data_IF_849295538795
#
_entry.id   IF_849295538795
#
_cell.length_a   1.000
_cell.length_b   1.000
_cell.length_c   1.000
_cell.angle_alpha   90.00
_cell.angle_beta   90.00
_cell.angle_gamma   90.00
#
_symmetry.space_group_name_H-M   'P 1'
#
loop_
_entity.id
_entity.type
_entity.pdbx_description
1 polymer ?
#
# COMPACT_ATOMS: atom_id res chain seq x y z
N UNK A 1 24.13 14.32 -15.76
CA UNK A 1 22.49 13.93 -15.47
C UNK A 1 21.66 15.71 -15.93
N UNK A 2 20.94 15.17 -16.23
CA UNK A 2 19.53 16.43 -16.08
C UNK A 2 18.67 16.24 -15.32
N UNK A 3 18.40 17.15 -14.40
CA UNK A 3 17.21 16.08 -13.22
C UNK A 3 16.37 17.19 -13.48
N UNK A 4 14.99 16.39 -14.25
CA UNK A 4 13.70 16.84 -14.10
C UNK A 4 13.13 17.09 -13.45
N UNK A 5 12.24 17.76 -12.53
CA UNK A 5 11.76 18.08 -11.67
C UNK A 5 9.92 17.89 -12.25
N UNK A 6 9.11 17.11 -11.43
CA UNK A 6 7.72 16.49 -11.89
C UNK A 6 6.64 16.73 -10.76
N UNK A 7 5.48 17.16 -10.85
CA UNK A 7 4.89 17.51 -10.02
C UNK A 7 4.15 16.37 -9.80
N UNK A 8 3.33 16.52 -8.71
CA UNK A 8 2.57 14.89 -7.80
C UNK A 8 1.94 14.12 -8.92
N UNK A 9 0.85 15.22 -9.37
CA UNK A 9 0.04 14.33 -10.85
C UNK A 9 1.15 14.05 -11.78
N UNK A 10 1.94 14.30 -11.91
CA UNK A 10 2.75 14.03 -13.48
C UNK A 10 3.03 12.57 -13.15
N UNK A 11 3.56 12.77 -11.43
CA UNK A 11 3.79 11.31 -11.17
C UNK A 11 2.86 10.44 -11.33
N UNK A 12 1.97 10.33 -10.32
CA UNK A 12 0.64 9.63 -10.41
C UNK A 12 0.61 9.03 -12.39
N UNK A 13 0.39 10.38 -12.98
CA UNK A 13 0.15 9.87 -14.25
C UNK A 13 0.87 8.73 -15.24
N UNK A 14 2.19 9.38 -14.71
CA UNK A 14 3.47 8.57 -15.37
C UNK A 14 3.43 6.92 -15.00
N UNK A 15 3.39 6.94 -13.34
CA UNK A 15 2.81 5.46 -12.67
C UNK A 15 1.60 4.52 -13.40
N UNK A 16 1.14 5.23 -13.66
CA UNK A 16 -0.50 5.33 -13.85
C UNK A 16 -0.58 4.51 -15.56
N UNK A 17 0.15 5.04 -16.10
CA UNK A 17 0.49 4.81 -17.76
C UNK A 17 1.30 3.49 -18.04
N UNK A 18 2.38 3.46 -17.08
CA UNK A 18 3.41 2.43 -17.09
C UNK A 18 2.81 1.08 -16.56
N UNK A 19 2.31 1.26 -15.75
CA UNK A 19 1.33 0.12 -15.12
C UNK A 19 0.35 -0.62 -15.86
N UNK A 20 -0.57 0.20 -16.40
CA UNK A 20 -1.48 -0.03 -17.45
C UNK A 20 -0.87 -0.53 -18.74
N UNK A 21 0.16 -0.24 -19.15
CA UNK A 21 1.26 -0.65 -20.64
C UNK A 21 1.64 -1.93 -20.07
N UNK A 22 2.20 -2.87 -18.72
CA UNK A 22 2.83 -3.71 -18.31
C UNK A 22 1.36 -4.64 -17.63
N UNK A 23 0.57 -4.22 -17.81
CA UNK A 23 -1.15 -5.18 -17.78
C UNK A 23 -1.76 -5.11 -16.76
N UNK A 24 -1.75 -4.27 -16.15
CA UNK A 24 -2.62 -3.81 -15.02
C UNK A 24 -3.69 -3.20 -15.74
N UNK A 25 -4.80 -3.75 -15.17
CA UNK A 25 -6.11 -2.64 -14.86
C UNK A 25 -6.38 -1.48 -14.17
N UNK A 26 -7.22 -0.45 -14.52
CA UNK A 26 -6.76 0.91 -13.80
C UNK A 26 -7.27 0.60 -12.56
N UNK A 27 -7.72 -0.61 -12.26
CA UNK A 27 -8.82 -0.79 -10.50
C UNK A 27 -7.29 -1.26 -9.76
N UNK A 28 -6.28 -1.95 -10.31
CA UNK A 28 -5.21 -2.15 -9.81
C UNK A 28 -3.96 -1.10 -10.17
N UNK A 29 -3.81 -0.21 -11.14
CA UNK A 29 -3.00 0.48 -11.31
C UNK A 29 -2.92 1.85 -10.39
N UNK A 30 -4.59 2.37 -10.58
CA UNK A 30 -4.54 3.59 -9.62
C UNK A 30 -4.66 3.84 -8.16
N UNK A 31 -4.87 2.77 -7.24
CA UNK A 31 -4.26 3.21 -5.90
C UNK A 31 -2.56 2.84 -5.70
N UNK A 32 -2.25 2.36 -6.64
CA UNK A 32 -0.70 2.22 -6.91
C UNK A 32 -0.09 3.27 -7.25
N UNK A 33 -0.42 3.70 -8.68
CA UNK A 33 -0.13 5.42 -8.29
C UNK A 33 0.00 6.43 -7.44
N UNK A 34 -1.26 6.62 -7.01
CA UNK A 34 -1.31 7.32 -5.91
C UNK A 34 -0.20 7.30 -4.83
N UNK A 35 -0.20 6.33 -4.61
CA UNK A 35 0.54 5.86 -3.29
C UNK A 35 1.91 5.91 -3.75
N UNK A 36 2.50 5.95 -5.09
CA UNK A 36 3.87 6.42 -5.40
C UNK A 36 4.02 7.98 -5.33
N UNK A 37 3.28 8.28 -5.92
CA UNK A 37 3.06 9.87 -6.07
C UNK A 37 3.47 10.46 -4.21
N UNK A 38 2.27 9.70 -3.64
CA UNK A 38 2.54 10.16 -2.03
C UNK A 38 4.16 9.78 -1.32
N UNK A 39 4.52 8.60 -1.90
CA UNK A 39 5.65 7.75 -1.54
C UNK A 39 6.63 8.97 -1.82
N UNK A 40 6.70 9.57 -3.25
CA UNK A 40 7.71 10.71 -3.61
C UNK A 40 8.01 11.83 -2.83
N UNK A 41 6.55 12.27 -2.52
CA UNK A 41 6.12 13.42 -1.61
C UNK A 41 6.64 13.02 -0.47
N UNK A 42 6.93 12.63 0.20
CA UNK A 42 7.42 12.04 1.48
C UNK A 42 9.55 12.16 1.46
N UNK A 43 9.85 12.11 0.05
CA UNK A 43 10.99 11.87 0.25
C UNK A 43 11.67 10.28 -0.04
N UNK A 44 10.68 9.17 -0.14
CA UNK A 44 11.04 7.42 -0.28
C UNK A 44 11.48 7.16 -1.42
N UNK A 45 12.24 7.54 -2.24
CA UNK A 45 12.57 7.51 -3.48
C UNK A 45 12.85 5.81 -3.70
N UNK A 46 13.21 4.94 -3.07
CA UNK A 46 13.43 3.62 -2.98
C UNK A 46 11.65 3.04 -3.41
N UNK A 47 11.13 3.24 -3.12
CA UNK A 47 9.93 2.81 -3.13
C UNK A 47 8.75 3.87 -4.32
N UNK A 48 8.96 4.46 -4.23
CA UNK A 48 8.40 5.73 -5.28
C UNK A 48 8.55 5.15 -6.96
N UNK A 49 8.57 5.95 -7.71
CA UNK A 49 8.53 5.97 -9.48
C UNK A 49 10.44 5.13 -9.30
N UNK A 50 11.38 4.57 -8.78
CA UNK A 50 12.46 3.95 -9.20
C UNK A 50 11.95 2.78 -8.69
N UNK A 51 10.71 2.06 -7.94
CA UNK A 51 10.24 1.07 -8.29
C UNK A 51 9.35 0.37 -9.06
N UNK A 52 8.83 1.40 -9.75
CA UNK A 52 7.77 1.08 -11.23
C UNK A 52 8.07 -0.01 -11.67
N UNK A 53 9.30 0.47 -12.34
CA UNK A 53 9.53 -0.66 -13.66
C UNK A 53 10.15 -2.08 -12.58
N UNK A 54 9.89 -2.32 -11.28
CA UNK A 54 10.07 -3.58 -10.74
C UNK A 54 8.47 -4.26 -10.39
N UNK A 55 7.56 -3.19 -10.63
CA UNK A 55 6.22 -3.58 -10.36
C UNK A 55 5.83 -3.99 -12.24
N UNK A 56 5.91 -3.38 -12.97
CA UNK A 56 6.06 -3.36 -14.70
C UNK A 56 6.35 -4.59 -15.12
N UNK A 57 8.19 -5.10 -14.56
CA UNK A 57 8.14 -6.79 -14.65
C UNK A 57 7.63 -7.89 -14.20
N UNK A 58 6.78 -6.93 -12.56
CA UNK A 58 6.58 -8.56 -11.82
C UNK A 58 5.18 -8.82 -12.60
N UNK A 59 4.35 -8.04 -13.24
CA UNK A 59 3.01 -7.88 -13.97
C UNK A 59 3.19 -9.22 -15.26
N UNK A 60 4.31 -8.39 -16.18
CA UNK A 60 4.27 -9.57 -17.71
C UNK A 60 5.19 -10.63 -17.07
N UNK A 61 5.75 -11.14 -15.94
CA UNK A 61 6.21 -12.59 -15.68
C UNK A 61 4.94 -12.79 -15.41
N UNK A 62 3.83 -12.59 -15.19
CA UNK A 62 2.62 -13.08 -13.68
C UNK A 62 2.74 -13.40 -12.51
N UNK A 63 3.91 -12.44 -11.94
CA UNK A 63 3.79 -13.10 -10.19
C UNK A 63 2.71 -11.79 -10.08
N UNK A 64 2.66 -10.90 -10.35
CA UNK A 64 1.01 -10.22 -9.92
C UNK A 64 -0.21 -10.07 -10.75
N UNK A 65 -0.87 -10.33 -10.44
CA UNK A 65 -2.21 -10.55 -11.26
C UNK A 65 -2.65 -8.88 -11.62
N UNK A 66 -2.64 -8.41 -12.40
CA UNK A 66 -3.10 -7.06 -13.24
C UNK A 66 -4.44 -6.73 -13.36
N UNK A 67 -5.20 -8.19 -13.46
CA UNK A 67 -6.82 -7.99 -13.63
C UNK A 67 -7.80 -8.05 -12.73
N UNK A 68 -6.36 -8.81 -11.21
CA UNK A 68 -7.31 -9.13 -10.23
C UNK A 68 -7.99 -8.01 -9.67
N UNK A 69 -9.51 -8.64 -9.09
CA UNK A 69 -10.77 -7.96 -8.08
C UNK A 69 -10.97 -8.37 -7.08
N UNK A 70 -10.27 -7.61 -5.76
CA UNK A 70 -10.36 -7.75 -4.60
C UNK A 70 -11.90 -8.18 -3.85
N UNK A 71 -11.98 -9.44 -3.10
CA UNK A 71 -13.07 -9.75 -2.71
C UNK A 71 -12.86 -9.34 -1.38
N UNK A 72 -13.80 -8.88 -0.57
CA UNK A 72 -14.05 -8.13 0.53
C UNK A 72 -15.04 -8.72 1.34
N UNK A 73 -14.83 -9.40 2.69
CA UNK A 73 -15.98 -10.08 3.40
C UNK A 73 -15.92 -9.12 4.89
N UNK A 74 -16.83 -9.17 5.69
CA UNK A 74 -16.76 -8.88 7.08
C UNK A 74 -17.46 -10.10 7.59
N UNK A 75 -16.79 -10.82 8.24
CA UNK A 75 -17.37 -11.91 9.18
C UNK A 75 -17.34 -11.52 10.17
N UNK A 76 -16.82 -10.30 11.14
CA UNK A 76 -17.53 -10.02 12.20
C UNK A 76 -17.95 -7.99 12.57
N UNK A 77 -18.79 -7.71 13.06
CA UNK A 77 -18.33 -5.93 12.67
C UNK A 77 -17.62 -5.44 12.83
N UNK A 78 -16.74 -5.84 13.51
CA UNK A 78 -15.11 -5.00 13.18
C UNK A 78 -14.26 -5.73 12.73
N UNK A 79 -14.27 -6.50 12.07
CA UNK A 79 -13.30 -6.84 11.15
C UNK A 79 -13.86 -7.24 9.72
N UNK A 80 -12.70 -6.99 9.05
CA UNK A 80 -12.64 -7.04 7.32
C UNK A 80 -11.76 -7.69 6.87
N UNK A 81 -11.75 -8.46 6.07
CA UNK A 81 -11.00 -9.74 5.39
C UNK A 81 -11.06 -9.01 3.90
N UNK A 82 -10.02 -8.80 2.93
CA UNK A 82 -9.77 -8.23 1.94
C UNK A 82 -8.43 -9.30 1.25
N UNK A 83 -9.20 -10.25 0.20
CA UNK A 83 -8.36 -10.93 -0.73
C UNK A 83 -7.91 -10.34 -1.92
N UNK A 84 -6.89 -10.07 -2.15
CA UNK A 84 -6.29 -9.42 -3.16
C UNK A 84 -6.08 -10.10 -4.44
N UNK A 85 -6.07 -11.52 -4.34
CA UNK A 85 -6.28 -12.39 -5.64
C UNK A 85 -5.00 -12.32 -6.35
N UNK A 86 -4.23 -12.47 -5.42
CA UNK A 86 -2.96 -12.10 -5.63
C UNK A 86 -2.13 -10.72 -7.02
N UNK A 87 -3.30 -9.57 -6.80
CA UNK A 87 -3.21 -8.25 -6.97
C UNK A 87 -1.98 -7.57 -5.98
N UNK A 88 -2.08 -6.20 -6.93
CA UNK A 88 -1.52 -5.34 -5.85
C UNK A 88 -2.32 -5.22 -4.19
N UNK A 89 -1.74 -5.03 -3.37
CA UNK A 89 -2.08 -4.84 -1.91
C UNK A 89 -3.34 -3.72 -2.08
N UNK A 90 -2.43 -2.84 -2.96
CA UNK A 90 -2.77 -1.19 -2.59
C UNK A 90 -4.30 -1.40 -2.84
N UNK A 91 -4.71 -2.04 -4.05
CA UNK A 91 -6.53 -2.02 -4.76
C UNK A 91 -7.28 -2.88 -3.54
N UNK A 92 -6.53 -3.79 -2.53
CA UNK A 92 -7.28 -5.12 -1.73
C UNK A 92 -7.36 -3.82 -0.65
N UNK A 93 -6.60 -2.84 -0.53
CA UNK A 93 -6.46 -2.24 0.52
C UNK A 93 -7.55 -1.21 0.46
N UNK A 94 -7.50 -0.49 -0.64
CA UNK A 94 -8.73 0.39 -0.83
C UNK A 94 -10.07 -0.18 -0.78
N UNK A 95 -10.29 -1.11 -1.52
CA UNK A 95 -11.65 -1.61 -0.90
C UNK A 95 -12.35 -2.08 0.38
N UNK A 96 -10.73 -2.75 0.99
CA UNK A 96 -10.83 -3.11 2.83
C UNK A 96 -11.50 -1.70 3.43
N UNK A 97 -10.40 -0.68 3.04
CA UNK A 97 -10.97 1.09 3.69
C UNK A 97 -12.50 1.07 3.71
N UNK A 98 -13.04 1.03 2.39
CA UNK A 98 -14.42 1.78 1.99
C UNK A 98 -15.15 0.47 3.23
N UNK A 99 -14.68 -0.39 3.90
CA UNK A 99 -15.74 -0.91 4.78
C UNK A 99 -15.27 -1.08 6.23
N UNK A 100 -13.64 -0.98 6.31
CA UNK A 100 -13.46 -0.76 7.38
C UNK A 100 -13.26 0.82 8.24
N UNK A 101 -13.17 1.79 7.41
CA UNK A 101 -13.53 2.50 8.12
C UNK A 101 -14.88 3.11 8.68
N UNK A 102 -15.84 3.30 7.78
CA UNK A 102 -17.26 2.98 8.60
C UNK A 102 -17.58 2.17 10.21
N UNK A 103 -16.82 0.82 9.69
CA UNK A 103 -16.88 -0.15 11.27
C UNK A 103 -16.08 0.41 12.14
N UNK A 104 -15.29 1.07 11.84
CA UNK A 104 -14.49 1.47 12.88
C UNK A 104 -15.17 2.40 13.99
N UNK A 105 -15.84 3.45 12.94
CA UNK A 105 -16.53 4.74 13.77
C UNK A 105 -17.70 4.22 14.55
N UNK A 106 -18.36 3.01 13.95
CA UNK A 106 -19.78 2.28 14.90
C UNK A 106 -19.53 1.42 15.47
N UNK A 107 -18.07 0.53 15.45
CA UNK A 107 -17.78 0.07 16.35
C UNK A 107 -16.75 0.18 17.43
N UNK A 108 -16.24 1.32 17.28
CA UNK A 108 -15.40 1.65 17.68
C UNK A 108 -13.71 1.94 17.45
N UNK A 109 -13.47 0.31 17.22
CA UNK A 109 -12.28 -0.16 16.54
C UNK A 109 -12.67 -0.84 15.47
N UNK A 110 -12.17 -1.42 14.04
CA UNK A 110 -11.81 -2.49 13.35
C UNK A 110 -10.85 -2.93 13.18
N UNK A 111 -10.24 -3.79 12.46
CA UNK A 111 -9.29 -4.55 11.97
C UNK A 111 -9.48 -5.01 10.75
N UNK A 112 -8.81 -4.06 10.03
CA UNK A 112 -8.54 -5.18 7.82
C UNK A 112 -7.46 -5.97 7.57
N UNK A 113 -7.74 -7.28 7.81
CA UNK A 113 -6.85 -8.15 7.38
C UNK A 113 -6.63 -8.20 6.07
N UNK A 114 -5.50 -7.90 5.42
CA UNK A 114 -5.17 -8.30 3.49
C UNK A 114 -4.49 -9.58 3.43
N UNK A 115 -4.99 -10.22 2.44
CA UNK A 115 -4.57 -11.90 1.73
C UNK A 115 -4.03 -12.19 0.84
N UNK A 116 -3.31 -12.94 0.05
CA UNK A 116 -3.12 -13.63 -1.20
C UNK A 116 -2.57 -11.86 -2.04
N UNK A 117 -2.01 -10.93 -1.15
CA UNK A 117 -1.53 -9.69 -2.06
C UNK A 117 -0.01 -10.05 -2.28
N UNK A 118 0.38 -8.88 -3.13
CA UNK A 118 1.65 -8.44 -3.64
C UNK A 118 2.32 -7.46 -2.65
N UNK A 119 3.17 -6.63 -2.67
CA UNK A 119 3.26 -5.95 -1.53
C UNK A 119 2.97 -4.52 -1.65
N UNK A 120 2.85 -3.82 -0.62
CA UNK A 120 1.76 -2.95 -0.16
C UNK A 120 2.75 -1.43 -0.57
N UNK A 121 3.81 -1.68 -0.61
CA UNK A 121 5.02 -0.22 -1.10
C UNK A 121 4.86 0.36 0.37
N UNK A 122 4.99 1.54 0.67
CA UNK A 122 5.35 2.45 1.94
C UNK A 122 3.54 2.02 2.87
N UNK A 123 4.32 1.49 3.94
CA UNK A 123 3.14 1.09 4.94
C UNK A 123 2.65 2.62 5.36
N UNK A 124 3.08 3.81 5.58
CA UNK A 124 2.29 5.01 6.30
C UNK A 124 1.62 5.31 5.52
N UNK A 125 1.39 4.93 3.93
CA UNK A 125 0.47 6.21 2.88
C UNK A 125 -0.62 5.76 3.26
N UNK A 126 -0.78 3.72 3.57
CA UNK A 126 -2.18 3.21 4.25
C UNK A 126 -2.43 3.86 5.80
N UNK A 127 -1.62 3.94 6.37
CA UNK A 127 -1.95 4.96 8.10
C UNK A 127 -2.28 6.13 7.94
N UNK A 128 -1.94 6.72 7.02
CA UNK A 128 -1.84 8.21 6.76
C UNK A 128 -3.71 8.39 6.25
N UNK A 129 -3.58 7.50 5.36
CA UNK A 129 -5.04 7.42 5.24
C UNK A 129 -6.36 7.18 6.03
N UNK A 130 -6.29 6.33 7.28
CA UNK A 130 -7.34 6.09 8.61
C UNK A 130 -7.03 7.72 9.08
N UNK A 131 -5.71 8.27 9.05
CA UNK A 131 -5.62 9.82 9.99
C UNK A 131 -6.10 10.73 9.43
N UNK A 132 -6.21 10.81 7.93
CA UNK A 132 -7.13 11.86 6.98
C UNK A 132 -8.44 11.43 7.45
N UNK A 133 -8.82 9.95 7.36
CA UNK A 133 -10.31 9.93 7.74
C UNK A 133 -10.59 9.96 9.84
N UNK A 134 -9.80 10.79 10.12
CA UNK A 134 -10.25 11.11 11.35
C UNK A 134 -9.95 9.67 12.18
N UNK A 135 -9.30 9.01 11.74
CA UNK A 135 -9.17 7.80 13.12
C UNK A 135 -7.69 7.47 13.08
N UNK A 136 -7.55 6.58 14.42
CA UNK A 136 -6.08 6.47 14.74
C UNK A 136 -5.90 4.97 13.98
N UNK A 137 -4.33 5.26 12.90
CA UNK A 137 -3.91 3.70 11.95
C UNK A 137 -3.35 3.40 12.59
N UNK A 138 -3.07 1.85 12.66
CA UNK A 138 -1.82 1.55 13.36
C UNK A 138 -1.65 0.44 12.17
N UNK A 139 -0.57 0.07 11.62
CA UNK A 139 -0.26 -1.02 10.45
C UNK A 139 1.01 -1.72 10.62
N UNK A 140 0.83 -3.38 9.74
CA UNK A 140 1.54 -4.08 10.21
C UNK A 140 1.71 -4.76 9.14
N UNK A 141 3.05 -5.22 8.32
CA UNK A 141 2.76 -5.67 7.52
C UNK A 141 3.99 -7.30 7.41
N UNK A 142 3.92 -8.44 6.71
CA UNK A 142 5.27 -8.85 6.71
C UNK A 142 6.01 -8.59 5.17
N UNK A 143 7.49 -8.63 5.24
CA UNK A 143 8.43 -9.24 4.75
C UNK A 143 8.85 -10.28 4.19
N UNK A 144 9.47 -10.37 2.87
CA UNK A 144 9.91 -11.63 2.59
C UNK A 144 11.40 -11.36 3.69
N UNK A 145 11.92 -12.94 3.33
CA UNK A 145 13.60 -12.73 4.86
C UNK A 145 14.37 -12.32 3.65
N UNK A 146 15.38 -10.84 4.49
CA UNK A 146 16.26 -10.54 3.93
C UNK A 146 16.90 -10.10 5.05
N UNK A 147 16.90 -10.32 6.38
CA UNK A 147 17.57 -9.97 7.16
C UNK A 147 18.68 -11.34 8.24
N UNK A 148 19.70 -11.53 8.30
CA UNK A 148 20.40 -12.41 8.95
C UNK A 148 20.06 -11.72 10.38
N UNK A 149 19.83 -13.05 11.41
CA UNK A 149 20.05 -12.91 12.95
C UNK A 149 21.31 -12.54 13.28
N UNK A 150 21.51 -11.46 14.32
CA UNK A 150 22.80 -11.39 15.05
C UNK A 150 23.51 -12.87 14.92
N UNK A 151 24.99 -12.59 14.60
CA UNK A 151 26.06 -13.32 14.49
C UNK A 151 25.85 -14.71 13.30
N UNK A 152 24.44 -13.99 12.51
CA UNK A 152 24.41 -15.10 11.48
C UNK A 152 24.62 -15.05 9.54
N UNK A 153 24.65 -15.67 8.86
CA UNK A 153 25.40 -15.06 7.96
C UNK A 153 24.06 -15.22 6.73
N UNK A 154 22.97 -16.25 6.98
CA UNK A 154 21.72 -17.02 6.19
C UNK A 154 20.57 -15.73 6.64
N UNK A 155 19.76 -14.99 5.82
CA UNK A 155 18.82 -14.22 6.19
C UNK A 155 16.92 -15.20 6.76
N UNK A 156 16.85 -14.19 7.34
CA UNK A 156 15.36 -15.55 7.87
C UNK A 156 14.04 -14.60 8.33
N UNK A 157 14.56 -13.15 8.86
CA UNK A 157 13.50 -12.79 9.51
C UNK A 157 13.56 -11.48 8.02
N UNK A 158 12.16 -10.82 7.40
CA UNK A 158 11.70 -9.39 6.83
C UNK A 158 11.95 -8.78 7.65
N UNK A 159 11.66 -7.41 7.15
CA UNK A 159 12.19 -5.93 7.87
C UNK A 159 10.61 -5.85 8.36
N UNK A 160 9.82 -6.69 8.42
CA UNK A 160 8.27 -6.53 8.91
C UNK A 160 8.01 -5.14 9.57
N UNK A 161 7.70 -4.24 9.03
CA UNK A 161 7.50 -2.74 9.50
C UNK A 161 6.39 -2.72 10.30
N UNK A 162 6.31 -1.79 10.69
CA UNK A 162 5.33 -0.80 11.47
C UNK A 162 4.93 0.31 11.48
N UNK A 163 3.19 0.71 11.68
CA UNK A 163 3.01 2.35 11.32
C UNK A 163 2.14 2.70 12.05
N UNK A 164 2.03 4.12 12.21
CA UNK A 164 0.72 4.36 13.27
C UNK A 164 0.68 5.80 12.96
N UNK A 165 -0.29 6.19 12.78
CA UNK A 165 -0.94 7.44 12.20
C UNK A 165 -1.87 7.83 13.44
N UNK A 166 -2.09 9.43 13.21
CA UNK A 166 -3.19 9.80 14.10
C UNK A 166 -3.59 11.41 13.42
N UNK A 167 -4.90 12.10 13.53
CA UNK A 167 -4.39 13.31 13.83
C UNK A 167 -3.70 14.05 14.81
N UNK A 168 -3.17 15.17 13.76
CA UNK A 168 -2.64 16.26 14.91
C UNK A 168 -3.28 16.94 15.41
N UNK A 169 -4.47 16.91 15.55
CA UNK A 169 -5.25 18.12 15.68
C UNK A 169 -5.47 19.47 15.17
N UNK A 170 -4.84 19.65 14.44
CA UNK A 170 -4.29 21.21 13.40
C UNK A 170 -4.90 20.80 11.66
N UNK A 171 -6.06 19.70 12.09
CA UNK A 171 -5.80 19.34 10.22
C UNK A 171 -4.83 18.68 9.44
N UNK A 172 -3.46 18.58 10.10
CA UNK A 172 -2.73 17.51 9.46
C UNK A 172 -2.58 15.89 10.03
N UNK A 173 -1.79 15.55 9.63
CA UNK A 173 -1.84 14.44 10.45
C UNK A 173 -0.15 13.93 10.89
N UNK A 174 0.11 13.47 12.17
CA UNK A 174 1.06 12.96 12.90
C UNK A 174 1.61 11.46 12.40
N UNK A 175 2.56 10.89 11.49
CA UNK A 175 3.12 9.85 11.19
C UNK A 175 4.72 9.30 11.83
N UNK A 176 4.32 7.78 12.23
CA UNK A 176 5.91 7.00 12.56
C UNK A 176 5.69 6.03 11.60
#
# INVERSE_FOLDING_TARGET
MTTETLTLAEIETLALEALTRAGACTAQALPLARATAETEADGVASHGLAYIPVYCEHLRCGKVRGDAVPKVTRPRPGLVVADAGQGFAHAAIAAGFAEAIPAARTEGVAALAVRESYNCGVLGVHTRALAEAGLVGLGFTNAPASIAPAGGARPVVGTNPISLAAPDGQGGVALL
#
